data_IF_606031267100
#
_entry.id   IF_606031267100
#
_cell.length_a   1.000
_cell.length_b   1.000
_cell.length_c   1.000
_cell.angle_alpha   90.00
_cell.angle_beta   90.00
_cell.angle_gamma   90.00
#
_symmetry.space_group_name_H-M   'P 1'
#
loop_
_entity.id
_entity.type
_entity.pdbx_description
1 polymer ?
#
# COMPACT_ATOMS: atom_id res chain seq x y z
N UNK A 1 -16.32 26.98 31.46
CA UNK A 1 -17.50 27.62 30.61
C UNK A 1 -16.42 28.13 29.14
N UNK A 2 -16.25 27.58 28.79
CA UNK A 2 -15.77 27.08 26.98
C UNK A 2 -16.51 27.80 26.24
N UNK A 3 -18.13 27.48 26.19
CA UNK A 3 -18.83 28.19 24.87
C UNK A 3 -19.02 29.17 25.28
N UNK A 4 -19.00 30.07 26.22
CA UNK A 4 -19.24 31.56 26.70
C UNK A 4 -18.10 32.31 26.39
N UNK A 5 -17.06 31.63 26.20
CA UNK A 5 -15.71 32.32 25.96
C UNK A 5 -15.79 32.52 23.94
N UNK A 6 -16.65 31.48 23.57
CA UNK A 6 -16.69 31.31 21.93
C UNK A 6 -17.55 32.11 21.43
N UNK A 7 -18.59 31.96 21.75
CA UNK A 7 -19.67 33.18 21.43
C UNK A 7 -19.34 34.50 21.88
N UNK A 8 -18.61 34.61 22.73
CA UNK A 8 -18.08 36.32 22.91
C UNK A 8 -17.01 36.51 21.79
N UNK A 9 -16.17 35.54 21.74
CA UNK A 9 -15.06 35.97 20.89
C UNK A 9 -15.20 35.96 18.79
N UNK A 10 -16.88 35.17 18.75
CA UNK A 10 -17.47 35.46 17.44
C UNK A 10 -17.96 36.56 16.94
N UNK A 11 -18.52 37.44 18.60
CA UNK A 11 -19.26 38.60 18.44
C UNK A 11 -18.55 39.83 18.25
N UNK A 12 -16.93 39.47 17.99
CA UNK A 12 -16.08 40.60 18.52
C UNK A 12 -15.78 41.65 19.99
N UNK A 13 -16.22 40.93 20.70
CA UNK A 13 -16.57 41.53 22.10
C UNK A 13 -15.14 41.43 22.95
N UNK A 14 -14.34 40.10 22.63
CA UNK A 14 -13.10 39.78 23.24
C UNK A 14 -12.27 39.34 22.04
N UNK A 15 -11.23 39.83 21.80
CA UNK A 15 -10.36 39.32 20.42
C UNK A 15 -9.63 38.00 20.88
N UNK A 16 -10.09 37.38 19.68
CA UNK A 16 -9.06 36.11 19.42
C UNK A 16 -7.80 35.80 19.94
N UNK A 17 -7.52 34.91 20.87
CA UNK A 17 -6.33 34.91 21.57
C UNK A 17 -5.43 34.46 20.35
N UNK A 18 -4.83 35.20 19.36
CA UNK A 18 -3.52 34.14 18.56
C UNK A 18 -2.63 33.74 19.07
N UNK A 19 -2.87 32.66 19.45
CA UNK A 19 -1.59 31.65 19.73
C UNK A 19 -0.60 31.56 18.97
N UNK A 20 0.34 33.12 18.90
CA UNK A 20 1.90 33.24 18.14
C UNK A 20 2.69 31.93 18.54
N UNK A 21 2.05 30.74 18.27
CA UNK A 21 3.36 29.80 18.30
C UNK A 21 4.48 30.18 17.64
N UNK A 22 5.12 30.64 18.28
CA UNK A 22 7.06 30.99 17.43
C UNK A 22 7.28 29.30 17.85
N UNK A 23 7.00 28.67 16.38
CA UNK A 23 8.05 27.27 16.26
C UNK A 23 9.44 27.90 16.15
N UNK A 24 10.18 27.44 17.36
CA UNK A 24 11.62 27.28 17.45
C UNK A 24 11.71 26.12 16.56
N UNK A 25 12.34 26.28 15.41
CA UNK A 25 12.54 24.74 14.73
C UNK A 25 13.95 24.82 15.20
N UNK A 26 14.17 24.09 16.13
CA UNK A 26 14.99 23.65 16.42
C UNK A 26 15.94 22.56 15.54
N UNK A 27 16.95 22.90 14.59
CA UNK A 27 17.66 22.14 13.79
C UNK A 27 17.82 20.42 14.16
N UNK A 28 17.52 19.71 13.40
CA UNK A 28 18.07 18.42 13.69
C UNK A 28 19.64 18.47 14.00
N UNK A 29 20.70 17.72 14.72
CA UNK A 29 21.71 17.71 15.09
C UNK A 29 21.74 16.91 13.66
N UNK A 30 23.63 17.06 13.50
CA UNK A 30 23.93 16.44 12.06
C UNK A 30 24.12 14.79 12.42
N UNK A 31 24.62 14.83 13.57
CA UNK A 31 24.98 13.99 14.12
C UNK A 31 24.00 12.65 14.01
N UNK A 32 22.80 12.89 14.50
CA UNK A 32 21.05 12.33 14.62
C UNK A 32 21.19 12.04 13.37
N UNK A 33 20.81 13.07 12.08
CA UNK A 33 20.81 12.84 10.86
C UNK A 33 21.31 11.75 9.83
N UNK A 34 23.13 11.87 10.64
CA UNK A 34 24.03 10.71 9.94
C UNK A 34 23.50 9.16 10.69
N UNK A 35 23.34 9.11 11.94
CA UNK A 35 23.08 7.80 12.56
C UNK A 35 21.55 7.21 12.23
N UNK A 36 20.42 8.10 11.78
CA UNK A 36 19.25 7.59 11.48
C UNK A 36 19.68 6.89 10.27
N UNK A 37 20.39 7.59 9.14
CA UNK A 37 20.39 7.11 7.79
C UNK A 37 21.42 6.45 7.61
N UNK A 38 22.71 5.90 9.07
CA UNK A 38 23.33 4.72 8.83
C UNK A 38 22.12 3.31 9.74
N UNK A 39 21.29 3.69 10.22
CA UNK A 39 20.36 2.84 10.73
C UNK A 39 19.56 2.12 9.52
N UNK A 40 18.91 3.55 8.48
CA UNK A 40 18.53 2.81 7.45
C UNK A 40 19.16 1.80 6.83
N UNK A 41 20.58 2.04 6.64
CA UNK A 41 20.92 1.04 5.41
C UNK A 41 21.71 -0.08 6.03
N UNK A 42 21.50 -0.44 7.47
CA UNK A 42 21.51 -1.67 8.19
C UNK A 42 20.88 -3.34 6.61
N UNK A 43 21.30 -4.40 7.17
CA UNK A 43 21.17 -5.51 6.14
C UNK A 43 19.82 -5.84 7.16
N UNK A 44 19.57 -5.84 8.75
CA UNK A 44 18.44 -6.13 9.30
C UNK A 44 17.29 -5.43 9.34
N UNK A 45 17.27 -3.81 9.25
CA UNK A 45 16.34 -3.04 8.62
C UNK A 45 15.82 -3.65 7.21
N UNK A 46 17.15 -3.32 6.20
CA UNK A 46 16.53 -3.10 4.75
C UNK A 46 16.72 -4.18 4.33
N UNK A 47 16.53 -4.76 3.21
CA UNK A 47 17.00 -5.59 2.43
C UNK A 47 17.77 -5.05 0.77
N UNK A 48 18.95 -5.32 0.51
CA UNK A 48 19.32 -5.08 -0.92
C UNK A 48 18.51 -6.10 -1.78
N UNK A 49 18.33 -5.10 -3.39
CA UNK A 49 17.53 -5.61 -4.39
C UNK A 49 18.88 -6.25 -5.15
N UNK A 50 18.79 -7.59 -5.69
CA UNK A 50 19.48 -8.00 -6.47
C UNK A 50 19.99 -7.79 -7.99
N UNK A 51 19.28 -6.49 -8.32
CA UNK A 51 18.89 -6.50 -9.66
C UNK A 51 20.12 -5.49 -10.16
N UNK A 52 20.75 -5.56 -11.37
CA UNK A 52 21.52 -4.28 -12.09
C UNK A 52 21.43 -3.13 -12.20
N UNK A 53 19.62 -3.48 -12.57
CA UNK A 53 19.04 -2.24 -12.96
C UNK A 53 18.07 -1.84 -11.64
N UNK A 54 18.65 -2.74 -10.45
CA UNK A 54 17.97 -1.49 -9.19
C UNK A 54 18.76 -0.80 -8.68
N UNK A 55 19.03 0.33 -9.04
CA UNK A 55 19.54 1.52 -8.69
C UNK A 55 18.86 2.95 -8.42
N UNK A 56 19.17 3.55 -7.47
CA UNK A 56 18.98 4.92 -7.42
C UNK A 56 20.36 5.70 -7.67
N UNK A 57 20.18 7.23 -8.57
CA UNK A 57 20.94 8.24 -8.57
C UNK A 57 20.68 9.52 -7.83
N UNK A 58 21.03 9.52 -6.63
CA UNK A 58 21.44 10.82 -6.09
C UNK A 58 22.75 11.62 -6.34
N UNK A 59 21.99 12.61 -6.29
CA UNK A 59 23.03 14.04 -6.31
C UNK A 59 23.51 14.94 -5.22
N UNK A 60 24.77 14.95 -4.61
CA UNK A 60 25.05 15.53 -3.45
C UNK A 60 24.87 16.98 -3.80
N UNK A 61 25.47 17.47 -3.02
CA UNK A 61 24.91 19.11 -1.83
C UNK A 61 26.19 19.91 -3.22
N UNK A 62 27.32 19.10 -3.33
CA UNK A 62 28.50 20.02 -4.84
C UNK A 62 27.94 19.20 -5.73
N UNK A 63 27.14 18.78 -6.40
CA UNK A 63 26.91 18.43 -7.97
C UNK A 63 26.88 17.47 -8.13
N UNK A 64 28.16 16.24 -7.58
CA UNK A 64 28.59 14.83 -7.93
C UNK A 64 27.13 13.99 -8.11
N UNK A 65 26.93 13.03 -8.98
CA UNK A 65 25.98 12.14 -8.96
C UNK A 65 26.66 10.67 -8.97
N UNK A 66 25.98 10.37 -7.68
CA UNK A 66 26.49 8.78 -6.91
C UNK A 66 25.29 7.88 -7.61
N UNK A 67 25.38 6.55 -7.74
CA UNK A 67 24.21 5.91 -7.82
C UNK A 67 24.55 4.27 -7.02
N UNK A 68 23.42 4.46 -5.78
CA UNK A 68 23.36 3.84 -4.90
C UNK A 68 22.33 2.72 -5.46
N UNK A 69 22.72 1.37 -4.72
CA UNK A 69 21.85 0.33 -5.06
C UNK A 69 20.46 0.44 -4.11
N UNK A 70 19.34 0.12 -4.72
CA UNK A 70 18.36 0.28 -4.03
C UNK A 70 18.22 -0.84 -3.18
N UNK A 71 17.25 -0.65 -1.55
CA UNK A 71 17.13 -1.32 -0.89
C UNK A 71 15.51 -1.25 -0.63
N UNK A 72 14.72 -2.35 0.51
CA UNK A 72 13.86 -2.17 1.06
C UNK A 72 13.71 -2.53 2.04
N UNK A 73 12.50 -1.81 2.60
CA UNK A 73 12.63 -1.58 4.29
C UNK A 73 11.96 -3.18 4.71
N UNK A 74 12.25 -3.85 5.46
CA UNK A 74 11.51 -5.36 5.94
C UNK A 74 10.41 -4.74 6.72
N UNK A 75 10.36 -3.89 7.41
CA UNK A 75 9.21 -3.24 8.36
C UNK A 75 8.66 -2.19 7.89
N UNK A 76 7.17 -2.21 8.41
CA UNK A 76 6.65 -0.50 7.61
C UNK A 76 7.48 0.44 8.60
N UNK A 77 7.23 1.87 8.33
CA UNK A 77 7.99 3.19 8.63
C UNK A 77 7.84 3.29 10.08
N UNK A 78 6.21 3.26 10.88
CA UNK A 78 6.52 3.39 11.72
C UNK A 78 6.97 2.38 12.90
N UNK A 79 6.91 0.64 12.57
CA UNK A 79 7.95 -0.06 13.07
C UNK A 79 9.07 0.06 13.39
N UNK A 80 9.95 0.57 11.83
CA UNK A 80 11.17 0.74 12.00
C UNK A 80 11.50 1.95 12.55
N UNK A 81 10.49 2.91 12.80
CA UNK A 81 10.79 4.35 13.77
C UNK A 81 10.54 3.79 15.59
N UNK A 82 10.16 2.58 15.94
CA UNK A 82 9.95 2.04 16.81
C UNK A 82 11.25 1.48 16.92
N UNK A 83 11.70 0.51 16.26
CA UNK A 83 13.27 -0.09 16.31
C UNK A 83 13.79 0.64 16.59
N UNK A 84 13.90 2.33 16.07
CA UNK A 84 14.96 3.03 16.30
C UNK A 84 14.76 3.81 17.75
N UNK A 85 14.21 4.20 17.91
CA UNK A 85 13.64 4.43 19.46
C UNK A 85 13.85 3.49 20.69
N UNK A 86 13.62 2.29 20.46
CA UNK A 86 13.94 0.97 21.21
C UNK A 86 15.25 0.56 21.47
N UNK A 87 16.00 0.88 20.32
CA UNK A 87 17.64 0.83 20.33
C UNK A 87 18.49 1.88 20.84
N UNK A 88 17.90 3.01 20.31
CA UNK A 88 18.51 4.78 20.98
C UNK A 88 18.04 5.46 21.83
N UNK A 89 16.97 4.88 22.83
CA UNK A 89 16.05 5.31 23.47
C UNK A 89 17.43 6.05 24.93
N UNK A 90 18.14 5.24 25.61
CA UNK A 90 19.06 5.42 26.12
C UNK A 90 20.01 6.68 25.52
N UNK A 91 19.81 7.66 24.61
CA UNK A 91 20.80 8.66 23.79
C UNK A 91 19.49 9.98 24.03
N UNK A 92 18.50 9.31 24.60
CA UNK A 92 17.28 11.26 24.70
C UNK A 92 17.77 11.63 23.30
N UNK A 93 17.29 11.13 22.29
CA UNK A 93 16.90 11.28 20.98
C UNK A 93 15.58 11.99 20.86
N UNK A 94 15.29 12.92 20.66
CA UNK A 94 13.95 13.71 20.66
C UNK A 94 14.01 13.79 18.48
N UNK A 95 13.55 12.85 18.15
CA UNK A 95 13.08 12.72 16.96
C UNK A 95 11.83 12.39 16.99
N UNK A 96 10.96 13.38 16.03
CA UNK A 96 9.45 12.72 15.52
C UNK A 96 9.26 11.85 14.38
N UNK A 97 8.38 11.27 14.22
CA UNK A 97 7.73 9.89 13.61
C UNK A 97 8.25 10.83 11.73
N UNK A 98 7.71 11.97 11.49
CA UNK A 98 7.51 12.45 10.23
C UNK A 98 8.96 12.98 10.28
N UNK A 99 9.79 13.33 10.77
CA UNK A 99 11.00 14.08 10.25
C UNK A 99 12.26 12.61 10.42
N UNK A 100 11.67 11.63 10.89
CA UNK A 100 12.49 9.98 10.87
C UNK A 100 11.86 9.83 9.07
N UNK A 101 10.80 10.03 8.67
CA UNK A 101 10.53 9.37 7.43
C UNK A 101 11.07 10.25 6.68
N UNK A 102 11.05 11.87 6.43
CA UNK A 102 11.91 12.59 5.77
C UNK A 102 13.18 12.41 5.50
N UNK A 103 13.67 12.34 6.87
CA UNK A 103 15.56 11.62 6.71
C UNK A 103 15.48 10.38 5.97
N UNK A 104 14.76 9.40 5.22
CA UNK A 104 14.84 8.40 4.54
C UNK A 104 15.23 8.93 3.56
N UNK A 105 16.70 7.88 3.00
CA UNK A 105 17.27 8.12 1.96
C UNK A 105 16.62 7.33 0.63
N UNK A 106 16.51 8.56 -0.58
CA UNK A 106 15.73 7.83 -1.79
C UNK A 106 15.86 6.42 -2.16
N UNK A 107 17.23 6.09 -2.22
CA UNK A 107 17.61 5.26 -2.65
C UNK A 107 16.97 3.66 -1.59
N UNK A 108 16.14 4.04 -0.35
CA UNK A 108 15.39 3.24 0.32
C UNK A 108 13.82 3.19 0.20
N UNK A 109 13.70 2.12 -0.29
CA UNK A 109 11.94 1.72 -0.57
C UNK A 109 11.32 1.02 0.60
N UNK A 110 9.51 1.38 0.35
CA UNK A 110 9.20 1.06 1.29
C UNK A 110 8.69 -0.53 1.33
N UNK A 111 7.76 -1.41 1.87
CA UNK A 111 7.65 -2.30 1.86
C UNK A 111 7.10 -3.01 0.89
N UNK A 112 5.68 -2.19 0.20
CA UNK A 112 4.95 -2.42 -0.81
C UNK A 112 5.72 -2.29 -1.90
N UNK A 113 7.35 -2.18 -2.40
CA UNK A 113 7.69 -2.18 -3.17
C UNK A 113 8.91 -3.43 -3.44
N UNK A 114 8.27 -4.70 -2.76
CA UNK A 114 8.56 -5.64 -2.49
C UNK A 114 8.47 -6.97 -3.72
N UNK A 115 8.85 -7.11 -4.29
CA UNK A 115 8.43 -7.88 -5.47
C UNK A 115 7.47 -9.41 -4.58
N UNK A 116 6.20 -9.25 -4.57
CA UNK A 116 5.57 -10.52 -4.28
C UNK A 116 5.17 -11.55 -4.98
N UNK A 117 6.45 -12.23 -5.59
CA UNK A 117 7.08 -13.40 -6.25
C UNK A 117 5.87 -14.63 -5.43
N UNK A 118 5.05 -14.21 -4.61
CA UNK A 118 4.91 -15.14 -3.84
C UNK A 118 3.48 -14.78 -2.85
N UNK A 119 2.35 -14.95 -3.18
CA UNK A 119 1.03 -14.46 -1.96
C UNK A 119 0.89 -15.71 -1.31
N UNK A 120 1.49 -15.73 0.36
CA UNK A 120 1.05 -16.43 1.17
C UNK A 120 0.00 -16.38 2.03
N UNK A 121 -1.22 -15.33 1.50
CA UNK A 121 -2.20 -14.94 2.11
C UNK A 121 -3.21 -16.85 1.87
N UNK A 122 -4.04 -16.25 3.39
CA UNK A 122 -5.03 -17.59 2.96
C UNK A 122 -5.93 -17.62 1.99
N UNK A 123 -6.34 -16.52 1.17
CA UNK A 123 -7.26 -16.77 0.10
C UNK A 123 -6.45 -17.29 -1.13
N UNK A 124 -4.99 -17.38 -1.85
CA UNK A 124 -4.12 -17.36 -2.54
C UNK A 124 -4.54 -19.22 -2.14
N UNK A 125 -4.05 -19.19 -0.86
CA UNK A 125 -3.54 -21.03 -0.05
C UNK A 125 -4.61 -21.48 -0.82
N UNK A 126 -6.13 -21.33 -0.29
CA UNK A 126 -7.49 -21.89 0.27
C UNK A 126 -7.95 -22.36 -1.62
N UNK A 127 -7.41 -21.31 -2.47
CA UNK A 127 -8.39 -21.34 -3.64
C UNK A 127 -6.87 -22.45 -4.36
N UNK A 128 -5.88 -22.49 -4.03
CA UNK A 128 -4.68 -23.83 -4.58
C UNK A 128 -5.29 -25.17 -4.32
N UNK A 129 -5.87 -25.20 -2.87
CA UNK A 129 -6.22 -26.46 -1.95
C UNK A 129 -7.61 -26.75 -2.76
N UNK A 130 -8.62 -25.79 -2.84
CA UNK A 130 -9.55 -26.47 -3.90
C UNK A 130 -9.07 -27.14 -5.28
N UNK A 131 -8.63 -26.25 -5.99
CA UNK A 131 -8.10 -26.65 -7.44
C UNK A 131 -7.52 -27.84 -7.03
N UNK A 132 -6.25 -28.17 -6.20
CA UNK A 132 -5.55 -29.62 -6.07
C UNK A 132 -6.53 -31.15 -5.40
N UNK A 133 -7.63 -30.29 -4.88
CA UNK A 133 -8.65 -31.38 -5.05
C UNK A 133 -9.17 -31.89 -6.03
N UNK A 134 -9.57 -30.48 -6.22
CA UNK A 134 -10.59 -31.14 -7.93
C UNK A 134 -9.84 -32.04 -9.17
N UNK A 135 -8.58 -31.49 -9.22
CA UNK A 135 -7.50 -32.18 -9.76
C UNK A 135 -7.62 -33.80 -9.89
N UNK A 136 -7.90 -33.91 -8.63
CA UNK A 136 -7.86 -35.69 -8.01
C UNK A 136 -9.49 -36.28 -8.79
N UNK A 137 -10.35 -35.66 -8.42
CA UNK A 137 -12.02 -36.21 -9.00
C UNK A 137 -12.00 -35.74 -10.51
N UNK A 138 -11.48 -34.76 -10.88
CA UNK A 138 -11.77 -34.19 -12.48
C UNK A 138 -10.05 -34.87 -13.16
N UNK A 139 -10.37 -35.05 -14.15
CA UNK A 139 -9.55 -35.46 -15.06
C UNK A 139 -9.65 -34.17 -16.38
N UNK A 140 -8.85 -32.85 -15.81
CA UNK A 140 -8.62 -31.85 -17.07
C UNK A 140 -7.40 -31.32 -17.17
N UNK A 141 -6.80 -30.88 -17.97
CA UNK A 141 -5.76 -30.06 -18.65
C UNK A 141 -5.73 -29.22 -17.88
N UNK A 142 -4.87 -28.32 -17.01
CA UNK A 142 -4.92 -26.97 -16.57
C UNK A 142 -5.30 -26.76 -14.94
N UNK A 143 -5.66 -28.15 -13.99
CA UNK A 143 -5.99 -28.21 -12.92
C UNK A 143 -4.87 -28.22 -12.00
N UNK A 144 -3.62 -28.01 -12.70
CA UNK A 144 -2.48 -28.41 -11.25
C UNK A 144 -2.10 -27.34 -11.02
N UNK A 145 -2.32 -25.91 -11.09
CA UNK A 145 -1.75 -24.92 -10.71
C UNK A 145 -3.14 -23.91 -10.74
N UNK A 146 -3.09 -22.84 -9.59
CA UNK A 146 -3.81 -21.87 -9.97
C UNK A 146 -3.32 -20.78 -10.86
N UNK A 147 -2.20 -21.04 -11.74
CA UNK A 147 -1.67 -20.52 -12.95
C UNK A 147 -2.10 -20.93 -14.12
N UNK A 148 -2.12 -21.87 -14.07
CA UNK A 148 -2.74 -22.73 -15.15
C UNK A 148 -3.98 -22.29 -15.15
N UNK A 149 -4.74 -22.91 -14.16
CA UNK A 149 -6.52 -22.97 -14.41
C UNK A 149 -6.73 -20.94 -14.36
N UNK A 150 -6.15 -20.14 -14.09
CA UNK A 150 -6.40 -18.75 -14.65
C UNK A 150 -6.26 -18.75 -15.86
N UNK A 151 -5.05 -18.86 -16.31
CA UNK A 151 -4.26 -19.09 -17.72
C UNK A 151 -6.17 -19.76 -18.78
N UNK A 152 -6.15 -20.77 -18.14
CA UNK A 152 -7.48 -21.44 -18.41
C UNK A 152 -8.97 -20.75 -18.96
N UNK A 153 -8.67 -19.88 -17.98
CA UNK A 153 -10.21 -19.23 -17.66
C UNK A 153 -10.31 -17.69 -18.41
N UNK A 154 -9.16 -17.53 -18.47
CA UNK A 154 -8.78 -15.72 -19.20
C UNK A 154 -8.33 -15.88 -20.56
N UNK A 155 -9.07 -15.37 -21.54
CA UNK A 155 -8.63 -15.26 -22.80
C UNK A 155 -6.87 -14.46 -22.84
N UNK A 156 -6.58 -13.73 -22.19
CA UNK A 156 -5.07 -13.19 -21.94
C UNK A 156 -4.59 -13.28 -20.80
N UNK A 157 -3.71 -13.31 -20.13
CA UNK A 157 -3.23 -13.03 -18.59
C UNK A 157 -2.47 -11.66 -18.68
N UNK A 158 -2.22 -10.58 -19.80
CA UNK A 158 -1.38 -9.71 -19.72
C UNK A 158 -2.18 -9.03 -20.43
N UNK A 159 -3.11 -8.99 -20.21
CA UNK A 159 -4.29 -7.42 -20.37
C UNK A 159 -4.51 -7.10 -19.13
N UNK A 160 -4.55 -5.84 -18.70
CA UNK A 160 -5.80 -5.30 -17.50
C UNK A 160 -6.70 -5.17 -18.06
N UNK A 161 -6.80 -4.99 -19.78
CA UNK A 161 -8.16 -4.91 -20.84
C UNK A 161 -8.85 -6.13 -21.21
N UNK A 162 -8.77 -6.99 -21.09
CA UNK A 162 -8.99 -8.67 -21.21
C UNK A 162 -10.82 -8.01 -21.71
N UNK A 163 -11.37 -7.42 -21.14
CA UNK A 163 -13.38 -7.12 -21.13
C UNK A 163 -13.11 -5.72 -22.05
N UNK A 164 -11.74 -5.26 -22.13
CA UNK A 164 -12.15 -3.72 -23.02
C UNK A 164 -13.22 -2.72 -22.61
N UNK A 165 -13.39 -1.64 -23.36
CA UNK A 165 -14.32 -0.76 -23.07
C UNK A 165 -15.67 -1.09 -22.95
N UNK A 166 -15.50 -2.70 -23.81
CA UNK A 166 -17.13 -3.21 -23.52
C UNK A 166 -17.39 -3.82 -22.20
N UNK A 167 -16.56 -3.82 -21.32
CA UNK A 167 -16.46 -4.30 -19.96
C UNK A 167 -18.16 -3.91 -18.86
N UNK A 168 -18.70 -4.63 -18.79
CA UNK A 168 -19.93 -4.48 -17.75
C UNK A 168 -19.09 -3.85 -16.17
N UNK A 169 -20.23 -2.44 -16.25
CA UNK A 169 -19.63 -1.66 -15.26
C UNK A 169 -19.71 -2.60 -13.56
N UNK A 170 -18.97 -2.33 -12.91
CA UNK A 170 -18.69 -3.10 -11.57
C UNK A 170 -20.42 -3.53 -10.89
N UNK A 171 -21.08 -1.87 -11.16
CA UNK A 171 -22.40 -2.59 -10.41
C UNK A 171 -22.76 -3.34 -10.97
N UNK A 172 -22.90 -3.43 -12.50
CA UNK A 172 -23.29 -4.70 -12.92
C UNK A 172 -23.05 -6.15 -12.95
N UNK A 173 -21.68 -5.74 -12.50
CA UNK A 173 -21.23 -7.10 -12.32
C UNK A 173 -21.70 -7.47 -10.86
N UNK A 174 -21.60 -6.58 -9.90
CA UNK A 174 -21.89 -7.14 -8.46
C UNK A 174 -23.60 -7.39 -8.00
N UNK A 175 -24.23 -6.99 -9.12
CA UNK A 175 -25.85 -6.75 -9.12
C UNK A 175 -26.29 -8.78 -9.36
N UNK A 176 -25.52 -9.12 -10.97
CA UNK A 176 -25.48 -10.32 -11.15
C UNK A 176 -24.77 -11.54 -10.17
N UNK A 177 -23.65 -11.17 -9.70
CA UNK A 177 -23.45 -12.27 -8.37
C UNK A 177 -24.31 -12.09 -7.32
N UNK A 178 -24.95 -11.25 -6.83
CA UNK A 178 -26.34 -11.59 -6.08
C UNK A 178 -26.92 -12.00 -6.53
N UNK A 179 -27.67 -11.63 -7.76
CA UNK A 179 -28.68 -12.89 -8.39
C UNK A 179 -28.24 -14.56 -8.78
N UNK A 180 -26.92 -14.76 -8.69
CA UNK A 180 -26.80 -15.97 -8.50
C UNK A 180 -26.16 -16.69 -7.63
N UNK A 181 -26.09 -15.70 -6.02
CA UNK A 181 -25.98 -16.14 -4.77
C UNK A 181 -27.50 -16.87 -4.36
N UNK A 182 -28.25 -16.38 -5.49
CA UNK A 182 -30.06 -16.31 -4.56
C UNK A 182 -30.85 -17.43 -5.81
N UNK A 183 -29.64 -18.66 -6.42
CA UNK A 183 -29.91 -19.36 -6.65
C UNK A 183 -30.71 -19.45 -8.50
N UNK A 184 -30.10 -18.02 -9.00
CA UNK A 184 -30.65 -17.99 -10.67
C UNK A 184 -29.62 -18.31 -11.26
N UNK A 185 -29.68 -19.12 -12.41
CA UNK A 185 -28.83 -19.96 -12.94
C UNK A 185 -28.96 -19.50 -14.42
N UNK A 186 -30.30 -18.44 -14.94
CA UNK A 186 -30.55 -18.09 -15.89
C UNK A 186 -29.56 -16.78 -16.17
N UNK A 187 -29.18 -16.72 -17.63
CA UNK A 187 -27.91 -15.54 -17.46
C UNK A 187 -28.78 -14.76 -18.91
N UNK A 188 -29.80 -14.70 -19.25
CA UNK A 188 -30.72 -14.07 -20.19
C UNK A 188 -31.30 -12.50 -19.22
N UNK A 189 -31.96 -11.41 -20.06
CA UNK A 189 -32.39 -10.50 -19.10
C UNK A 189 -34.02 -10.86 -18.56
N UNK A 190 -34.04 -10.36 -17.48
CA UNK A 190 -35.80 -10.36 -17.26
C UNK A 190 -36.64 -9.55 -18.27
N UNK A 191 -37.64 -10.24 -18.51
CA UNK A 191 -38.81 -9.52 -19.12
C UNK A 191 -38.67 -8.06 -18.90
N UNK A 192 -38.46 -7.16 -19.68
CA UNK A 192 -38.94 -5.67 -19.55
C UNK A 192 -40.26 -5.45 -19.32
N UNK A 193 -40.76 -5.11 -18.08
CA UNK A 193 -42.11 -4.82 -17.61
C UNK A 193 -42.41 -3.24 -18.24
N UNK A 194 -43.24 -4.04 -19.39
CA UNK A 194 -43.28 -2.38 -20.21
C UNK A 194 -45.08 -1.80 -19.55
N UNK A 195 -45.03 -0.44 -19.64
CA UNK A 195 -46.36 0.22 -19.77
C UNK A 195 -47.64 -0.63 -20.47
N UNK A 196 -48.68 -0.45 -20.15
CA UNK A 196 -49.60 -1.23 -20.68
C UNK A 196 -50.00 0.46 -21.39
N UNK A 197 -49.56 0.39 -22.91
CA UNK A 197 -50.16 1.38 -23.20
C UNK A 197 -51.81 1.13 -23.23
N UNK A 198 -52.35 1.55 -23.00
CA UNK A 198 -54.07 2.03 -22.75
C UNK A 198 -54.62 2.93 -24.27
#
# INVERSE_FOLDING_TARGET
MMVVQHLAQNLNIISKTVRQHTRKQHSLSIELKKLVIQFYQRDDITYQLPGKRDYATVTDDNGESMTLQKRILLYNIRETYQLFVDEYSNKNVDLSLTSFNELRPVNILINSYMPHHSCLCIYHENVNLLIKLLSKHISCDGLNSLKEFTSMLVCDEQEEKSLGPSAPSYTTVTRWAKRFRKGREDVNDDPRSGRLVS
#
